data_IF_976545990622
#
_entry.id   IF_976545990622
#
_cell.length_a   1.000
_cell.length_b   1.000
_cell.length_c   1.000
_cell.angle_alpha   90.00
_cell.angle_beta   90.00
_cell.angle_gamma   90.00
#
_symmetry.space_group_name_H-M   'P 1'
#
loop_
_entity.id
_entity.type
_entity.pdbx_description
1 polymer ?
#
# COMPACT_ATOMS: atom_id res chain seq x y z
N UNK A 1 7.56 17.59 9.94
CA UNK A 1 7.17 15.86 9.43
C UNK A 1 6.84 15.44 7.92
N UNK A 2 5.67 16.04 7.54
CA UNK A 2 5.68 16.02 6.15
C UNK A 2 6.34 16.94 4.96
N UNK A 3 7.12 18.12 5.64
CA UNK A 3 8.02 18.70 4.98
C UNK A 3 9.20 17.75 4.60
N UNK A 4 9.98 16.91 4.78
CA UNK A 4 10.94 16.30 4.41
C UNK A 4 10.49 14.60 4.08
N UNK A 5 9.10 14.39 4.42
CA UNK A 5 8.72 13.55 3.61
C UNK A 5 8.57 13.82 2.13
N UNK A 6 7.62 15.32 1.58
CA UNK A 6 7.24 15.84 0.65
C UNK A 6 8.71 16.24 -0.78
N UNK A 7 9.68 16.64 0.38
CA UNK A 7 11.30 16.83 0.31
C UNK A 7 11.37 15.31 -0.97
N UNK A 8 11.69 13.86 0.29
CA UNK A 8 11.96 13.18 -0.04
C UNK A 8 11.28 12.16 -1.26
N UNK A 9 9.98 12.44 -1.42
CA UNK A 9 8.95 12.36 -2.28
C UNK A 9 9.26 12.75 -3.74
N UNK A 10 9.74 14.15 -4.12
CA UNK A 10 9.64 14.76 -4.95
C UNK A 10 11.17 14.15 -5.37
N UNK A 11 12.25 14.19 -4.27
CA UNK A 11 13.83 13.81 -4.76
C UNK A 11 14.01 12.44 -5.38
N UNK A 12 12.63 11.40 -4.42
CA UNK A 12 12.78 9.81 -4.99
C UNK A 12 12.66 9.84 -6.80
N UNK A 13 13.50 9.18 -7.41
CA UNK A 13 13.82 9.06 -9.09
C UNK A 13 12.49 7.97 -9.20
N UNK A 14 11.97 7.08 -8.18
CA UNK A 14 10.94 6.16 -8.42
C UNK A 14 9.80 5.97 -8.02
N UNK A 15 8.53 6.27 -9.05
CA UNK A 15 7.02 6.70 -8.60
C UNK A 15 6.60 5.56 -7.11
N UNK A 16 5.54 6.41 -6.84
CA UNK A 16 4.82 5.61 -5.24
C UNK A 16 3.55 5.42 -6.58
N UNK A 17 3.06 4.26 -5.98
CA UNK A 17 1.40 3.61 -7.24
C UNK A 17 0.25 3.67 -5.95
N UNK A 18 -0.62 4.11 -6.58
CA UNK A 18 -2.02 4.18 -5.96
C UNK A 18 -2.62 3.57 -7.08
N UNK A 19 -3.98 2.93 -5.77
CA UNK A 19 -4.61 1.75 -6.72
C UNK A 19 -5.95 2.90 -7.91
N UNK A 20 -6.26 2.55 -8.83
CA UNK A 20 -7.30 3.49 -9.73
C UNK A 20 -9.08 3.02 -9.93
N UNK A 21 -9.36 1.65 -9.65
CA UNK A 21 -10.69 1.53 -9.06
C UNK A 21 -10.81 -0.02 -8.39
N UNK A 22 -11.88 -0.65 -8.29
CA UNK A 22 -13.07 0.44 -7.90
C UNK A 22 -13.18 1.21 -7.04
N UNK A 23 -11.71 1.75 -5.82
CA UNK A 23 -11.79 2.36 -4.73
C UNK A 23 -10.92 3.93 -4.77
N UNK A 24 -12.57 3.86 -5.83
CA UNK A 24 -12.01 5.69 -6.26
C UNK A 24 -12.04 7.19 -5.55
N UNK A 25 -12.35 6.62 -4.15
CA UNK A 25 -11.44 7.82 -3.17
C UNK A 25 -12.04 7.44 -1.52
N UNK A 26 -11.57 7.70 -0.27
CA UNK A 26 -10.39 8.51 -0.47
C UNK A 26 -9.12 7.84 0.25
N UNK A 27 -8.51 8.30 -0.88
CA UNK A 27 -6.70 7.40 -0.91
C UNK A 27 -6.23 8.55 0.54
N UNK A 28 -5.72 7.97 1.47
CA UNK A 28 -5.09 8.52 2.52
C UNK A 28 -3.52 8.34 3.04
N UNK A 29 -2.71 9.07 3.08
CA UNK A 29 -0.90 8.32 3.78
C UNK A 29 -1.33 7.96 4.66
N UNK A 30 -1.01 6.62 4.70
CA UNK A 30 -1.21 5.65 6.51
C UNK A 30 0.15 5.72 7.08
N UNK A 31 0.79 5.32 6.36
CA UNK A 31 2.61 4.90 6.56
C UNK A 31 3.48 5.70 5.70
N UNK A 32 4.68 5.32 6.49
CA UNK A 32 5.92 6.02 5.55
C UNK A 32 6.98 5.92 6.15
N UNK A 33 8.12 5.51 5.50
CA UNK A 33 9.21 5.46 6.28
C UNK A 33 10.29 6.26 5.36
N UNK A 34 11.30 6.36 5.92
CA UNK A 34 12.35 7.14 5.35
C UNK A 34 14.00 6.83 5.97
N UNK A 35 14.82 6.01 5.21
CA UNK A 35 16.08 6.05 5.69
C UNK A 35 16.87 7.03 4.80
N UNK A 36 17.83 7.33 5.79
CA UNK A 36 18.93 8.59 5.46
C UNK A 36 18.40 9.65 5.04
N UNK A 37 16.86 10.11 4.95
CA UNK A 37 16.75 10.71 4.28
C UNK A 37 15.99 10.59 2.84
N UNK A 38 16.17 9.09 2.37
CA UNK A 38 15.56 8.84 1.24
C UNK A 38 13.97 7.85 1.68
N UNK A 39 13.18 7.92 0.63
CA UNK A 39 12.03 7.80 0.91
C UNK A 39 12.20 5.86 0.61
N UNK A 40 11.98 5.40 1.83
CA UNK A 40 12.17 3.77 1.47
C UNK A 40 10.87 2.75 1.24
N UNK A 41 9.35 3.76 2.37
CA UNK A 41 8.71 2.89 1.83
C UNK A 41 7.10 3.97 2.05
N UNK A 42 6.27 3.97 1.45
CA UNK A 42 5.32 4.68 0.96
C UNK A 42 3.68 3.67 1.35
N UNK A 43 2.94 3.76 2.37
CA UNK A 43 1.76 3.05 2.08
C UNK A 43 0.15 3.90 2.28
N UNK A 44 -0.77 3.81 1.42
CA UNK A 44 -1.80 4.64 0.97
C UNK A 44 -2.92 3.76 1.05
N UNK A 45 -3.71 4.22 2.36
CA UNK A 45 -5.14 3.26 2.70
C UNK A 45 -6.19 3.73 1.74
N UNK A 46 -7.27 2.71 1.78
CA UNK A 46 -8.62 3.21 0.76
C UNK A 46 -9.68 2.43 1.45
N UNK A 47 -10.71 3.07 1.63
CA UNK A 47 -11.69 2.82 2.69
C UNK A 47 -11.44 3.34 4.15
N UNK A 48 -12.00 2.59 5.21
CA UNK A 48 -11.81 2.78 6.61
C UNK A 48 -10.90 2.16 7.19
N UNK A 49 -10.58 2.95 8.18
CA UNK A 49 -9.49 1.98 9.62
C UNK A 49 -9.85 1.24 10.03
N UNK A 50 -11.30 1.11 10.19
CA UNK A 50 -12.16 0.17 10.49
C UNK A 50 -11.84 -1.49 9.83
N UNK A 51 -11.15 -2.21 10.66
CA UNK A 51 -10.73 -3.40 9.81
C UNK A 51 -11.62 -4.76 9.44
N UNK A 52 -12.75 -4.32 10.20
CA UNK A 52 -13.62 -5.22 9.95
C UNK A 52 -14.70 -5.24 8.36
N UNK A 53 -14.48 -3.47 8.31
CA UNK A 53 -15.25 -3.07 6.95
C UNK A 53 -14.23 -3.48 5.68
N UNK A 54 -14.22 -3.26 4.77
CA UNK A 54 -13.61 -2.99 3.60
C UNK A 54 -12.72 -2.16 3.25
N UNK A 55 -11.16 -2.48 2.65
CA UNK A 55 -10.47 -1.73 3.10
C UNK A 55 -9.25 -2.02 2.08
N UNK A 56 -8.43 -1.55 1.83
CA UNK A 56 -7.13 -1.74 0.98
C UNK A 56 -5.98 -0.79 1.86
N UNK A 57 -4.57 -1.31 1.66
CA UNK A 57 -3.87 -0.79 1.57
C UNK A 57 -2.65 -1.04 0.54
N UNK A 58 -1.69 0.12 -0.09
CA UNK A 58 -1.26 -0.49 -0.95
C UNK A 58 0.55 0.34 -0.80
N UNK A 59 1.22 -0.41 -0.61
CA UNK A 59 2.62 0.12 -0.11
C UNK A 59 3.28 -0.14 -1.23
N UNK A 60 3.82 0.93 -1.69
CA UNK A 60 5.53 0.81 -2.29
C UNK A 60 6.53 1.08 -1.72
N UNK A 61 7.19 -0.42 -1.58
CA UNK A 61 8.39 -0.78 -1.28
C UNK A 61 9.45 -0.53 -2.26
N UNK A 62 10.76 -0.04 -1.11
CA UNK A 62 12.35 0.38 -2.24
C UNK A 62 13.30 -0.65 -1.68
N UNK A 63 13.81 -1.21 -2.64
CA UNK A 63 15.26 -1.84 -1.52
C UNK A 63 16.40 -0.69 -1.65
N UNK A 64 16.60 -0.47 -0.69
CA UNK A 64 17.78 0.23 -0.56
C UNK A 64 19.00 -0.57 0.12
N UNK A 65 20.01 -0.62 -0.97
CA UNK A 65 21.41 -0.70 -0.85
C UNK A 65 21.93 -1.47 0.46
N UNK A 66 21.84 -2.50 0.66
CA UNK A 66 23.05 -2.82 2.24
C UNK A 66 21.20 -3.46 3.04
N UNK A 67 20.16 -3.18 2.65
CA UNK A 67 19.25 -3.64 3.55
C UNK A 67 18.43 -5.11 2.70
N UNK A 68 18.56 -6.40 3.94
CA UNK A 68 17.80 -7.38 3.54
C UNK A 68 16.31 -7.05 3.94
N UNK A 69 15.02 -6.54 2.94
CA UNK A 69 13.75 -6.81 3.35
C UNK A 69 13.44 -8.03 2.67
N UNK A 70 12.43 -8.72 3.64
CA UNK A 70 11.99 -10.04 3.26
C UNK A 70 9.89 -9.25 3.08
N UNK A 71 9.35 -9.19 1.81
CA UNK A 71 8.13 -8.62 2.35
C UNK A 71 7.37 -9.98 2.59
N UNK A 72 7.65 -10.71 2.45
CA UNK A 72 6.86 -12.34 3.14
C UNK A 72 6.85 -11.96 4.42
N UNK A 73 7.89 -11.41 5.51
CA UNK A 73 7.00 -11.13 6.84
C UNK A 73 6.09 -9.91 6.93
N UNK A 74 5.68 -9.29 6.28
CA UNK A 74 4.20 -8.67 6.26
C UNK A 74 2.95 -9.80 6.13
N UNK A 75 3.55 -11.34 5.83
CA UNK A 75 2.49 -11.74 5.88
C UNK A 75 1.77 -11.63 7.04
N UNK A 76 0.36 -11.99 7.23
CA UNK A 76 -0.04 -11.97 8.70
C UNK A 76 0.45 -12.70 9.85
N UNK A 77 0.12 -12.45 10.75
CA UNK A 77 0.85 -13.79 11.80
C UNK A 77 -0.08 -15.24 11.58
N UNK A 78 0.76 -16.10 11.50
CA UNK A 78 -0.07 -17.13 11.26
C UNK A 78 -1.07 -17.50 12.49
N UNK A 79 -1.95 -16.72 12.61
CA UNK A 79 -3.03 -17.52 13.95
C UNK A 79 -3.08 -19.19 13.91
N UNK A 80 -2.82 -19.34 14.68
CA UNK A 80 -2.51 -20.93 15.25
C UNK A 80 -3.75 -21.84 14.28
N UNK A 81 -4.51 -21.39 14.79
CA UNK A 81 -5.98 -21.79 14.51
C UNK A 81 -6.58 -21.08 13.26
N UNK A 82 -6.09 -20.21 12.14
CA UNK A 82 -6.84 -19.58 11.38
C UNK A 82 -6.64 -21.08 9.93
N UNK A 83 -7.75 -20.71 9.28
CA UNK A 83 -7.59 -22.08 8.03
C UNK A 83 -6.47 -21.34 7.35
N UNK A 84 -5.72 -22.45 6.79
CA UNK A 84 -4.14 -22.47 5.91
C UNK A 84 -4.84 -21.35 4.75
N UNK A 85 -4.19 -20.19 5.05
CA UNK A 85 -4.38 -19.56 3.52
C UNK A 85 -4.34 -20.01 1.69
N UNK A 86 -4.76 -19.48 1.49
CA UNK A 86 -5.45 -20.32 0.09
C UNK A 86 -3.98 -20.45 -0.20
N UNK A 87 -3.60 -21.35 -1.39
CA UNK A 87 -2.60 -21.42 -1.90
C UNK A 87 -2.09 -19.75 -2.99
N UNK A 88 -1.29 -19.55 -2.93
CA UNK A 88 -0.40 -18.04 -3.88
C UNK A 88 -0.59 -18.11 -5.24
N UNK A 89 -1.71 -17.98 -6.01
CA UNK A 89 -2.56 -17.65 -7.31
C UNK A 89 -1.11 -16.70 -8.50
N UNK A 90 -1.01 -16.99 -9.32
CA UNK A 90 0.03 -15.89 -10.37
C UNK A 90 -1.24 -15.12 -11.03
N UNK A 91 -0.88 -14.08 -11.07
CA UNK A 91 -2.28 -12.82 -11.20
C UNK A 91 -1.29 -11.76 -12.29
N UNK A 92 -2.05 -11.08 -13.05
CA UNK A 92 -1.30 -10.20 -13.73
C UNK A 92 -2.03 -8.35 -13.49
N UNK A 93 -1.12 -7.36 -12.60
CA UNK A 93 -1.34 -5.97 -12.80
C UNK A 93 -1.15 -5.30 -13.78
N UNK A 94 -2.01 -4.41 -13.49
CA UNK A 94 -1.82 -3.19 -14.80
C UNK A 94 -0.40 -2.55 -14.01
N UNK A 95 0.36 -2.16 -13.93
CA UNK A 95 1.03 -0.69 -13.56
C UNK A 95 1.39 -0.08 -14.49
N UNK A 96 1.09 1.72 -14.26
CA UNK A 96 1.09 2.61 -15.36
C UNK A 96 0.77 2.05 -16.62
N UNK A 97 -0.02 1.17 -16.78
CA UNK A 97 -0.50 1.20 -18.35
C UNK A 97 0.19 -0.50 -18.74
N UNK A 98 1.41 -0.68 -18.21
CA UNK A 98 1.72 -1.93 -18.43
C UNK A 98 1.58 -2.85 -17.48
N UNK A 99 1.66 -4.05 -17.97
CA UNK A 99 1.25 -5.57 -17.77
C UNK A 99 1.95 -5.90 -16.56
N UNK A 100 2.08 -6.66 -15.54
CA UNK A 100 3.44 -6.60 -14.51
C UNK A 100 2.64 -8.23 -13.88
N UNK A 101 3.58 -9.31 -14.09
CA UNK A 101 3.06 -10.54 -13.05
C UNK A 101 3.36 -10.40 -11.97
N UNK A 102 2.90 -10.82 -10.95
CA UNK A 102 2.11 -10.92 -9.82
C UNK A 102 1.61 -11.93 -8.33
N UNK A 103 2.05 -12.18 -7.21
CA UNK A 103 1.39 -13.52 -6.63
C UNK A 103 -0.24 -13.25 -5.87
N UNK A 104 -1.05 -13.27 -5.91
CA UNK A 104 -2.42 -13.06 -5.48
C UNK A 104 -2.14 -14.37 -3.92
N UNK A 105 -2.70 -13.85 -2.67
CA UNK A 105 -3.01 -15.01 -1.81
C UNK A 105 -4.11 -13.99 -1.03
N UNK A 106 -5.01 -15.40 -0.85
CA UNK A 106 -6.44 -15.01 -0.68
C UNK A 106 -6.69 -15.76 0.74
N UNK A 107 -6.78 -15.11 1.97
CA UNK A 107 -7.43 -15.90 3.07
C UNK A 107 -8.73 -16.10 3.24
N UNK A 108 -9.29 -17.21 3.84
CA UNK A 108 -10.59 -17.45 4.43
C UNK A 108 -11.85 -16.68 5.15
N UNK A 109 -10.74 -15.52 6.01
CA UNK A 109 -11.52 -14.58 6.04
C UNK A 109 -12.53 -13.85 5.41
N UNK A 110 -11.90 -13.42 4.32
CA UNK A 110 -12.02 -12.48 3.13
C UNK A 110 -11.11 -11.59 2.85
N UNK A 111 -9.79 -11.82 3.71
CA UNK A 111 -8.70 -11.34 3.10
C UNK A 111 -7.98 -11.58 2.20
N UNK A 112 -7.23 -10.32 1.42
CA UNK A 112 -5.95 -10.54 0.70
C UNK A 112 -4.84 -9.84 0.10
N UNK A 113 -3.53 -10.20 -0.28
CA UNK A 113 -2.14 -9.75 -0.37
C UNK A 113 -2.18 -9.98 -1.52
N UNK A 114 -2.04 -8.86 -1.95
CA UNK A 114 -1.48 -9.17 -3.78
C UNK A 114 0.33 -8.74 -3.35
N UNK A 115 1.39 -9.46 -4.32
CA UNK A 115 2.65 -8.36 -4.56
C UNK A 115 3.33 -8.61 -6.28
N UNK A 116 3.81 -7.60 -6.48
CA UNK A 116 4.21 -7.38 -7.26
C UNK A 116 5.64 -7.11 -7.69
N UNK A 117 6.96 -7.43 -8.32
CA UNK A 117 7.82 -7.15 -7.70
C UNK A 117 8.20 -6.31 -8.93
N UNK A 118 9.43 -4.82 -9.39
CA UNK A 118 9.06 -3.89 -10.12
C UNK A 118 10.31 -3.63 -9.97
N UNK A 119 11.46 -4.67 -10.38
CA UNK A 119 12.87 -3.77 -10.15
C UNK A 119 13.29 -4.56 -8.83
N UNK A 120 14.00 -2.96 -8.28
CA UNK A 120 14.40 -2.99 -7.30
C UNK A 120 13.26 -2.34 -6.14
N UNK A 121 11.84 -2.66 -6.44
CA UNK A 121 10.90 -2.18 -5.59
C UNK A 121 9.70 -3.31 -6.04
N UNK A 122 8.87 -3.09 -4.72
CA UNK A 122 7.85 -3.80 -4.34
C UNK A 122 6.67 -3.41 -4.22
N UNK A 123 5.88 -3.31 -5.00
CA UNK A 123 4.04 -3.10 -4.40
C UNK A 123 3.73 -4.26 -4.12
N UNK A 124 3.18 -3.68 -2.84
CA UNK A 124 2.32 -4.49 -2.05
C UNK A 124 1.10 -3.90 -1.92
N UNK A 125 -0.03 -4.86 -1.81
CA UNK A 125 -1.58 -4.46 -1.95
C UNK A 125 -2.00 -5.20 -0.93
N UNK A 126 -2.46 -5.12 0.00
CA UNK A 126 -3.54 -5.78 0.83
C UNK A 126 -4.96 -5.38 1.78
N UNK A 127 -5.53 -6.23 2.00
CA UNK A 127 -7.09 -5.98 2.14
C UNK A 127 -8.31 -6.82 2.88
N UNK A 128 -9.45 -6.15 2.73
CA UNK A 128 -10.82 -6.85 2.66
C UNK A 128 -11.62 -6.37 1.75
N UNK A 129 -12.29 -7.01 1.28
CA UNK A 129 -13.18 -6.76 0.31
C UNK A 129 -13.14 -7.03 -1.37
N UNK A 130 -13.54 -6.25 -2.07
CA UNK A 130 -13.53 -6.43 -4.02
C UNK A 130 -12.21 -6.64 -4.47
N UNK A 131 -11.43 -6.90 -4.86
CA UNK A 131 -10.26 -6.55 -5.33
C UNK A 131 -10.13 -5.73 -6.68
N UNK A 132 -11.07 -5.66 -7.05
CA UNK A 132 -11.48 -5.16 -8.20
C UNK A 132 -10.07 -5.21 -9.91
N UNK A 133 -10.56 -4.37 -10.72
CA UNK A 133 -9.34 -4.37 -11.78
C UNK A 133 -7.60 -4.03 -10.41
N UNK A 134 -6.87 -4.66 -10.48
CA UNK A 134 -5.02 -4.80 -10.49
C UNK A 134 -4.69 -3.81 -10.99
N UNK A 135 -5.12 -2.04 -11.04
CA UNK A 135 -4.58 -1.33 -11.66
C UNK A 135 -4.43 -0.44 -11.19
N UNK A 136 -3.11 0.02 -11.44
CA UNK A 136 -2.38 1.12 -10.52
C UNK A 136 -1.65 2.22 -11.15
N UNK A 137 -1.65 3.60 -10.95
CA UNK A 137 -1.10 4.39 -11.09
C UNK A 137 0.18 5.36 -10.51
N UNK A 138 0.83 6.01 -11.04
CA UNK A 138 1.88 6.38 -9.99
C UNK A 138 0.78 7.78 -9.35
N UNK A 139 1.31 7.50 -7.73
CA UNK A 139 0.95 9.20 -7.44
C UNK A 139 1.64 10.59 -8.43
N UNK A 140 0.82 10.95 -8.23
CA UNK A 140 1.75 12.64 -8.96
C UNK A 140 1.82 13.63 -8.11
N UNK A 141 0.53 13.74 -7.06
CA UNK A 141 0.73 14.50 -5.71
C UNK A 141 0.72 13.89 -4.46
N UNK A 142 1.17 14.48 -3.62
CA UNK A 142 1.33 13.36 -2.18
C UNK A 142 0.86 14.32 -1.45
N UNK A 143 0.44 16.06 -1.00
CA UNK A 143 -0.13 16.55 -0.83
C UNK A 143 -1.81 16.05 -0.89
N UNK A 144 -2.42 15.81 -1.82
CA UNK A 144 -3.20 15.26 -1.66
C UNK A 144 -4.04 14.40 -0.61
N UNK A 145 -2.93 13.26 -0.93
CA UNK A 145 -2.84 11.92 0.08
C UNK A 145 -2.52 12.79 1.98
N UNK A 146 -2.05 13.55 1.96
CA UNK A 146 -1.29 14.09 3.31
C UNK A 146 -3.03 14.59 4.01
N UNK A 147 -3.45 15.59 2.73
CA UNK A 147 -4.25 16.52 3.18
C UNK A 147 -5.81 15.68 3.28
N UNK A 148 -5.85 14.76 2.96
CA UNK A 148 -7.19 13.51 3.14
C UNK A 148 -6.94 12.78 4.21
N UNK A 149 -5.63 12.69 4.96
CA UNK A 149 -5.08 12.30 6.08
C UNK A 149 -5.28 12.90 7.22
N UNK A 150 -5.37 14.54 6.95
CA UNK A 150 -5.59 15.12 8.08
C UNK A 150 -7.23 16.09 8.59
N UNK A 151 -8.21 15.95 7.33
CA UNK A 151 -9.29 15.54 7.27
C UNK A 151 -9.78 14.17 7.82
N UNK A 152 -9.53 13.09 7.62
CA UNK A 152 -9.95 12.24 8.23
C UNK A 152 -9.48 12.05 9.80
N UNK A 153 -8.22 12.62 10.47
CA UNK A 153 -8.12 12.65 11.54
C UNK A 153 -8.72 13.67 12.27
N UNK A 154 -8.96 15.01 11.90
CA UNK A 154 -9.38 15.97 12.33
C UNK A 154 -11.31 15.49 12.47
N UNK A 155 -11.72 14.72 11.90
CA UNK A 155 -13.15 13.94 11.31
C UNK A 155 -13.24 12.74 12.78
N UNK A 156 -12.27 12.20 12.61
CA UNK A 156 -12.58 10.89 14.24
C UNK A 156 -12.28 11.55 15.62
N UNK A 157 -10.71 12.56 15.50
CA UNK A 157 -10.55 13.30 16.88
C UNK A 157 -10.51 14.51 16.51
N UNK A 158 -11.42 15.12 16.57
CA UNK A 158 -11.85 16.70 16.75
C UNK A 158 -10.98 17.53 17.81
N UNK A 159 -10.88 16.84 18.68
CA UNK A 159 -10.24 17.40 20.45
C UNK A 159 -8.68 16.96 20.06
N UNK A 160 -8.36 15.92 19.46
CA UNK A 160 -6.98 15.81 19.41
C UNK A 160 -6.30 17.23 19.17
N UNK A 161 -4.89 17.29 19.74
CA UNK A 161 -4.18 18.53 19.56
C UNK A 161 -3.23 18.91 17.97
#
# INVERSE_FOLDING_TARGET
>A
MYETLERSFRESPDPVYRLRTPWLTPCTLAEHHTVDGNLQSLTLAYGTWDTDQPHIRVTTWRDLPGQDFSPDELAEPEEPDAPRSAATEQVTADIAGTPQPGTLRRHPSGRWFLRADLGAHHLLASGRGPIGDLSFDPLTDLQEAVDARRAYLASRFPDAP
#
